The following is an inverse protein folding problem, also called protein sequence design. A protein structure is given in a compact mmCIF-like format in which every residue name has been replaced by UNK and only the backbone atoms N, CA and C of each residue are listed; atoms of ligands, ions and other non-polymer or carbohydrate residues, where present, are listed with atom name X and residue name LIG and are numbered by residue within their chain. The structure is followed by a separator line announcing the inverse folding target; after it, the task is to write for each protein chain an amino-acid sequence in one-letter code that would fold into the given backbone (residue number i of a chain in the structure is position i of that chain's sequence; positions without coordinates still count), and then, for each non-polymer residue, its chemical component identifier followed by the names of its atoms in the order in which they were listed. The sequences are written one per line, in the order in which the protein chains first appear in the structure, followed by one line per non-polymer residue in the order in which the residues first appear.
data_IF_570892545678
#
_entry.id   IF_570892545678
#
_cell.length_a   1.000
_cell.length_b   1.000
_cell.length_c   1.000
_cell.angle_alpha   90.00
_cell.angle_beta   90.00
_cell.angle_gamma   90.00
#
_symmetry.space_group_name_H-M   'P 1'
#
loop_
_entity.id
_entity.type
_entity.pdbx_description
1 polymer ?
#
# COMPACT_ATOMS: atom_id res chain seq x y z
N UNK A 1 -5.52 11.24 -20.39
CA UNK A 1 -5.24 10.02 -19.48
C UNK A 1 -5.16 10.63 -18.00
N UNK A 2 -5.84 10.24 -17.33
CA UNK A 2 -6.07 10.84 -15.75
C UNK A 2 -4.79 10.41 -14.67
N UNK A 3 -4.49 10.84 -14.24
CA UNK A 3 -3.30 10.20 -12.88
C UNK A 3 -4.67 9.84 -11.78
N UNK A 4 -3.92 8.82 -11.09
CA UNK A 4 -4.70 8.00 -10.25
C UNK A 4 -4.24 8.14 -8.72
N UNK A 5 -5.06 7.72 -7.71
CA UNK A 5 -4.73 7.84 -6.35
C UNK A 5 -4.16 6.75 -6.12
N UNK A 6 -5.33 5.38 -6.44
CA UNK A 6 -5.67 4.45 -5.68
C UNK A 6 -5.64 3.17 -6.97
N UNK A 7 -5.26 1.97 -6.58
CA UNK A 7 -4.59 0.90 -7.16
C UNK A 7 -5.62 0.17 -8.74
N UNK A 8 -6.88 0.48 -8.28
CA UNK A 8 -8.00 0.18 -8.84
C UNK A 8 -8.05 1.06 -9.89
N UNK A 9 -7.66 2.53 -9.42
CA UNK A 9 -7.86 3.82 -11.07
C UNK A 9 -7.21 3.40 -12.49
N UNK A 10 -5.78 2.55 -12.05
CA UNK A 10 -5.05 2.40 -12.57
C UNK A 10 -5.46 1.22 -13.75
N UNK A 11 -4.77 1.60 -15.08
CA UNK A 11 -4.87 0.85 -16.14
C UNK A 11 -3.45 -0.21 -16.36
N UNK A 12 -2.40 0.42 -15.53
CA UNK A 12 -0.82 -0.08 -15.72
C UNK A 12 -0.59 -1.22 -16.18
N UNK A 13 -1.69 -2.24 -14.54
CA UNK A 13 -1.17 -3.69 -14.90
C UNK A 13 -1.79 -4.21 -15.38
N UNK A 14 -2.85 -3.84 -15.60
CA UNK A 14 -4.04 -4.13 -16.68
C UNK A 14 -3.69 -4.42 -18.23
N UNK A 15 -3.65 -3.76 -18.65
CA UNK A 15 -3.62 -3.27 -20.05
C UNK A 15 -2.23 -2.64 -20.57
N UNK A 16 -1.84 -1.29 -21.13
CA UNK A 16 -1.15 -0.78 -22.19
C UNK A 16 -0.13 0.23 -20.93
N UNK A 17 0.47 -0.35 -20.19
CA UNK A 17 1.67 0.73 -19.13
C UNK A 17 2.35 2.23 -20.08
N UNK A 18 2.24 2.20 -21.13
CA UNK A 18 2.45 3.31 -21.96
C UNK A 18 1.46 4.15 -21.78
N UNK A 19 0.24 3.88 -21.24
CA UNK A 19 -0.95 4.92 -21.44
C UNK A 19 -1.08 5.17 -20.11
N UNK A 20 -0.76 4.79 -19.03
CA UNK A 20 -0.83 4.48 -17.37
C UNK A 20 -0.35 6.00 -17.06
N UNK A 21 -0.76 6.86 -16.78
CA UNK A 21 -0.02 8.08 -15.87
C UNK A 21 0.19 7.63 -14.46
N UNK A 22 1.00 7.77 -13.55
CA UNK A 22 1.41 7.90 -12.21
C UNK A 22 0.66 8.49 -11.63
N UNK A 23 0.02 8.34 -10.52
CA UNK A 23 -1.29 8.73 -9.65
C UNK A 23 -0.24 9.57 -8.91
N UNK A 24 -1.06 10.44 -8.29
CA UNK A 24 -0.48 11.83 -7.26
C UNK A 24 0.09 10.95 -6.29
N UNK A 25 1.19 11.89 -5.91
CA UNK A 25 2.30 12.50 -4.42
C UNK A 25 1.06 12.08 -3.39
N UNK A 26 1.36 10.94 -2.07
CA UNK A 26 1.07 11.17 -1.26
C UNK A 26 1.08 12.19 -0.60
N UNK A 27 0.04 13.09 0.52
CA UNK A 27 0.74 13.98 1.02
C UNK A 27 0.84 13.75 3.11
N UNK A 28 0.80 12.38 3.34
CA UNK A 28 0.98 11.62 4.18
C UNK A 28 1.62 10.39 4.40
N UNK A 29 1.78 10.12 5.59
CA UNK A 29 2.24 8.98 5.52
C UNK A 29 1.32 7.71 5.56
N UNK A 30 -0.37 8.46 6.70
CA UNK A 30 -1.40 7.54 6.62
C UNK A 30 -1.29 7.68 4.40
N UNK A 31 -1.73 8.36 3.70
CA UNK A 31 -2.18 8.39 2.92
C UNK A 31 -1.24 6.59 1.80
N UNK A 32 -0.08 7.31 2.19
CA UNK A 32 1.01 6.56 1.69
C UNK A 32 0.81 5.06 2.45
N UNK A 33 0.09 4.59 3.19
CA UNK A 33 0.09 3.27 3.97
C UNK A 33 -1.42 2.57 3.38
N UNK A 34 -2.20 3.77 2.87
CA UNK A 34 -3.88 3.42 2.52
C UNK A 34 -3.30 3.01 1.73
N UNK A 35 -2.56 3.31 0.38
CA UNK A 35 -2.79 2.38 -0.67
C UNK A 35 -1.76 1.76 -0.89
N UNK A 36 -0.75 1.03 0.30
CA UNK A 36 -0.44 -0.21 0.36
C UNK A 36 -1.39 -0.86 0.45
N UNK A 37 -1.87 -0.37 1.26
CA UNK A 37 -2.97 -2.06 2.15
C UNK A 37 -3.90 -2.29 1.22
N UNK A 38 -4.49 -0.86 -0.25
CA UNK A 38 -5.20 -1.53 -1.11
C UNK A 38 -4.68 -2.35 -2.08
N UNK A 39 -3.04 -2.25 -2.17
CA UNK A 39 -2.63 -3.48 -3.19
C UNK A 39 -2.27 -4.75 -2.73
N UNK A 40 -2.22 -4.82 -1.35
CA UNK A 40 -2.14 -6.18 -0.38
C UNK A 40 -3.85 -6.78 -0.52
N UNK A 41 -4.71 -5.85 -0.49
CA UNK A 41 -6.32 -6.12 0.03
C UNK A 41 -6.82 -6.56 -1.24
N UNK A 42 -6.44 -6.38 -2.38
CA UNK A 42 -6.80 -6.83 -3.85
C UNK A 42 -6.00 -7.48 -4.44
N UNK A 43 -4.83 -7.81 -4.62
CA UNK A 43 -4.19 -8.76 -4.76
C UNK A 43 -5.08 -10.37 -4.84
N UNK A 44 -5.04 -10.92 -6.01
CA UNK A 44 -5.69 -12.05 -6.27
C UNK A 44 -7.42 -11.19 -6.25
N UNK A 45 -8.01 -10.46 -6.01
CA UNK A 45 -9.48 -10.71 -5.70
C UNK A 45 -10.12 -9.82 -6.72
N UNK A 46 -11.09 -9.69 -7.04
CA UNK A 46 -11.69 -8.71 -7.84
C UNK A 46 -11.76 -7.27 -7.50
N UNK A 47 -10.97 -6.57 -8.45
CA UNK A 47 -10.84 -5.22 -7.69
C UNK A 47 -12.48 -4.16 -7.82
N UNK A 48 -13.15 -4.50 -8.44
CA UNK A 48 -14.62 -3.74 -8.70
C UNK A 48 -15.28 -4.34 -7.48
N UNK A 49 -15.06 -5.63 -6.74
CA UNK A 49 -15.61 -5.93 -5.50
C UNK A 49 -15.02 -4.82 -4.43
N UNK A 50 -13.53 -5.13 -4.08
CA UNK A 50 -12.96 -4.35 -3.32
C UNK A 50 -12.96 -2.78 -3.39
N UNK A 51 -13.43 -2.31 -4.71
CA UNK A 51 -13.58 -0.98 -4.66
C UNK A 51 -15.30 -0.38 -4.11
N UNK A 52 -16.09 -1.28 -4.68
CA UNK A 52 -17.14 -1.44 -3.95
C UNK A 52 -18.23 -0.94 -2.77
N UNK A 53 -16.83 -2.07 -1.60
CA UNK A 53 -16.64 -2.24 -1.04
C UNK A 53 -15.52 -1.43 0.37
N UNK A 54 -15.09 -0.85 -0.42
CA UNK A 54 -13.92 0.39 0.10
C UNK A 54 -14.38 1.16 1.35
N UNK A 55 -15.08 1.39 1.32
CA UNK A 55 -15.80 2.42 3.24
C UNK A 55 -15.85 1.57 4.03
N UNK A 56 -16.62 0.43 3.45
CA UNK A 56 -16.59 -0.63 4.73
C UNK A 56 -15.59 -1.37 5.11
N UNK A 57 -14.32 -1.55 3.99
CA UNK A 57 -13.19 -2.42 4.54
C UNK A 57 -12.05 -1.02 5.38
N UNK A 58 -12.06 0.45 4.63
CA UNK A 58 -11.33 0.94 5.72
C UNK A 58 -11.92 1.22 6.86
N UNK A 59 -13.53 1.03 6.89
CA UNK A 59 -13.98 1.29 8.51
C UNK A 59 -13.18 -0.01 9.40
N UNK A 60 -13.47 -1.10 8.83
CA UNK A 60 -13.07 -2.63 9.49
C UNK A 60 -11.51 -2.23 9.50
N UNK A 61 -10.25 -1.62 9.11
CA UNK A 61 -9.15 -1.31 9.69
C UNK A 61 -8.67 0.13 10.57
N UNK A 62 -10.06 0.62 10.45
CA UNK A 62 -9.62 1.62 11.42
C UNK A 62 -9.48 2.71 10.79
N UNK A 63 -9.70 3.03 9.47
CA UNK A 63 -9.73 3.90 8.37
C UNK A 63 -7.91 3.49 8.36
N UNK A 64 -7.19 2.73 8.15
CA UNK A 64 -6.22 2.49 8.25
C UNK A 64 -5.25 3.51 9.05
N UNK A 65 -5.13 3.74 9.71
CA UNK A 65 -4.38 4.51 11.09
C UNK A 65 -3.48 3.46 11.58
N UNK A 66 -2.26 4.11 11.12
CA UNK A 66 -1.30 3.50 11.24
C UNK A 66 -0.31 2.72 12.88
N UNK A 67 -0.74 3.42 13.66
CA UNK A 67 -0.72 3.49 15.05
C UNK A 67 -1.67 2.48 15.51
N UNK A 68 -2.95 2.49 15.48
CA UNK A 68 -3.95 2.05 15.78
C UNK A 68 -3.67 0.08 15.09
N UNK A 69 -3.39 0.26 13.70
CA UNK A 69 -3.04 -1.21 13.44
C UNK A 69 -1.96 -1.80 13.75
N UNK A 70 -0.90 -1.14 14.09
CA UNK A 70 0.20 -1.21 14.91
C UNK A 70 0.41 -1.88 16.31
N UNK A 71 -0.81 -1.43 16.92
CA UNK A 71 -1.02 -2.29 18.27
C UNK A 71 -2.18 -3.23 18.21
N UNK A 72 -2.36 -3.48 17.05
CA UNK A 72 -4.06 -4.40 16.97
C UNK A 72 -2.80 -5.59 16.77
N UNK A 73 -3.96 -6.70 17.49
CA UNK A 73 -3.62 -8.45 17.13
C UNK A 73 -4.66 -8.98 15.95
N UNK A 74 -4.03 -10.08 15.24
CA UNK A 74 -4.84 -10.70 14.18
C UNK A 74 -6.16 -10.70 14.74
N UNK A 75 -6.49 -11.40 16.08
CA UNK A 75 -7.36 -12.09 16.20
C UNK A 75 -8.45 -10.93 16.45
N UNK A 76 -8.22 -10.10 17.21
CA UNK A 76 -9.38 -8.85 17.31
C UNK A 76 -9.45 -8.37 16.11
N UNK A 77 -8.75 -8.11 14.66
CA UNK A 77 -8.83 -7.59 13.85
C UNK A 77 -9.74 -8.27 13.09
N UNK A 78 -9.39 -9.45 12.90
CA UNK A 78 -10.33 -10.31 11.70
C UNK A 78 -11.61 -10.48 12.45
N UNK A 79 -11.85 -9.88 13.51
CA UNK A 79 -13.66 -10.31 13.80
C UNK A 79 -14.29 -8.98 13.49
N UNK A 80 -13.56 -8.03 13.38
CA UNK A 80 -14.34 -6.64 12.63
C UNK A 80 -14.88 -6.99 11.42
N UNK A 81 -16.66 -6.18 11.75
CA UNK A 81 -16.83 -5.85 10.36
C UNK A 81 -16.44 -5.15 9.24
N UNK A 82 -15.92 -5.83 7.98
CA UNK A 82 -15.01 -5.00 6.78
C UNK A 82 -14.18 -5.61 6.84
N UNK A 83 -13.85 -6.58 7.41
CA UNK A 83 -12.46 -7.15 7.53
C UNK A 83 -12.43 -8.47 6.57
N UNK A 84 -11.33 -8.97 6.19
CA UNK A 84 -11.61 -9.76 4.84
C UNK A 84 -11.25 -10.44 5.68
N UNK A 85 -11.94 -11.70 6.04
CA UNK A 85 -11.33 -13.31 6.79
C UNK A 85 -10.21 -14.04 6.23
N UNK A 86 -9.23 -12.69 5.55
CA UNK A 86 -7.47 -13.87 5.48
C UNK A 86 -6.64 -13.35 6.12
N UNK A 87 -6.30 -14.13 6.97
CA UNK A 87 -5.11 -14.08 8.26
C UNK A 87 -3.93 -13.47 7.83
N UNK A 88 -3.78 -13.95 6.44
CA UNK A 88 -2.32 -13.88 5.96
C UNK A 88 -1.94 -12.46 5.97
N UNK A 89 -3.39 -11.82 5.04
CA UNK A 89 -3.39 -10.26 4.76
C UNK A 89 -3.67 -9.53 5.98
N UNK A 90 -4.36 -10.22 6.65
CA UNK A 90 -4.56 -9.20 7.96
C UNK A 90 -3.23 -9.30 9.02
N UNK A 91 -2.44 -10.00 8.92
CA UNK A 91 -1.36 -10.04 9.62
C UNK A 91 -0.04 -9.37 8.96
N UNK A 92 -0.32 -9.18 7.78
CA UNK A 92 0.72 -8.38 6.67
C UNK A 92 0.28 -6.91 6.82
N UNK A 93 -0.74 -6.62 6.99
CA UNK A 93 -1.06 -5.01 7.38
C UNK A 93 -1.07 -4.84 8.58
N UNK A 94 -0.79 -5.70 9.52
CA UNK A 94 -0.60 -5.14 11.10
C UNK A 94 1.23 -4.76 10.99
N UNK A 95 2.38 -5.55 10.58
CA UNK A 95 3.36 -5.75 9.87
C UNK A 95 3.64 -4.84 9.34
N UNK A 96 2.82 -4.09 8.55
CA UNK A 96 3.55 -3.09 7.82
C UNK A 96 3.44 -1.73 8.26
N UNK A 97 2.15 -1.81 9.40
CA UNK A 97 2.03 -0.67 9.93
C UNK A 97 3.19 -0.69 10.92
N UNK A 98 3.56 -1.44 11.73
CA UNK A 98 4.59 -1.54 12.49
C UNK A 98 5.70 -1.16 11.39
N UNK A 99 6.29 -1.44 10.88
CA UNK A 99 7.29 -0.76 9.41
C UNK A 99 7.31 0.41 9.32
N UNK A 100 5.68 1.49 9.21
CA UNK A 100 6.10 2.65 8.63
C UNK A 100 5.79 3.75 10.21
N UNK A 101 5.76 2.63 11.30
CA UNK A 101 6.40 3.35 12.03
C UNK A 101 7.76 3.32 12.67
N UNK A 102 8.35 2.57 12.51
CA UNK A 102 9.87 2.34 12.14
C UNK A 102 10.24 3.45 11.49
N UNK A 103 10.03 3.73 9.99
CA UNK A 103 10.68 4.21 9.03
C UNK A 103 10.54 5.91 9.32
N UNK A 104 8.97 6.01 9.69
CA UNK A 104 8.92 6.84 10.72
C UNK A 104 9.60 7.94 11.39
N UNK A 105 10.09 6.83 12.47
CA UNK A 105 11.25 7.04 13.67
C UNK A 105 12.53 7.39 12.66
N UNK A 106 12.88 6.56 12.16
CA UNK A 106 14.45 6.69 11.31
C UNK A 106 14.56 8.20 10.00
N UNK A 107 13.50 7.97 9.69
CA UNK A 107 13.68 9.21 8.43
C UNK A 107 12.48 10.41 8.61
N UNK A 108 11.69 10.52 9.25
CA UNK A 108 10.88 11.82 9.52
C UNK A 108 9.46 11.46 8.95
N UNK A 109 9.62 10.51 7.92
CA UNK A 109 8.39 10.62 7.11
C UNK A 109 8.15 9.34 5.92
N UNK A 110 7.48 8.38 5.62
CA UNK A 110 7.61 7.89 4.47
C UNK A 110 7.86 8.43 3.11
N UNK A 111 8.05 10.18 3.05
CA UNK A 111 8.24 10.68 1.43
C UNK A 111 9.70 10.58 1.59
N UNK A 112 9.93 10.75 2.83
CA UNK A 112 11.64 11.51 3.14
C UNK A 112 12.39 9.86 2.81
N UNK A 113 11.73 8.76 3.43
CA UNK A 113 12.19 7.28 3.04
C UNK A 113 12.50 6.90 1.15
N UNK A 114 11.64 7.37 0.82
CA UNK A 114 11.30 6.60 -0.73
C UNK A 114 12.38 7.87 -1.39
N UNK A 115 12.50 9.00 -1.08
CA UNK A 115 13.33 9.74 -1.47
C UNK A 115 14.77 9.70 -1.37
N UNK A 116 15.09 9.18 0.15
CA UNK A 116 16.35 8.82 -0.28
C UNK A 116 17.28 7.38 -0.34
N UNK A 117 15.98 6.40 -0.54
CA UNK A 117 16.11 5.33 -1.56
C UNK A 117 16.54 5.85 -3.06
N UNK A 118 15.47 6.54 -3.21
CA UNK A 118 15.30 7.20 -5.13
C UNK A 118 17.34 7.83 -5.07
N UNK A 119 17.79 8.33 -4.48
CA UNK A 119 18.73 9.18 -4.24
C UNK A 119 20.12 8.33 -4.43
N UNK A 120 20.08 7.11 -3.91
CA UNK A 120 20.74 6.12 -3.70
C UNK A 120 20.53 4.96 -4.35
N UNK A 121 19.60 4.24 -5.10
CA UNK A 121 19.66 3.34 -5.66
C UNK A 121 18.47 3.55 -6.69
N UNK A 122 18.78 2.37 -7.93
CA UNK A 122 18.02 2.17 -8.73
C UNK A 122 16.73 1.83 -8.91
N UNK A 123 16.02 2.41 -9.72
CA UNK A 123 14.23 1.65 -9.45
C UNK A 123 14.34 0.61 -9.17
N UNK A 124 14.53 -0.30 -9.91
CA UNK A 124 15.03 -1.71 -10.04
C UNK A 124 15.19 -2.22 -8.28
N UNK A 125 16.21 -1.34 -7.98
CA UNK A 125 16.91 -1.71 -6.51
C UNK A 125 15.64 -1.09 -5.46
N UNK A 126 14.91 -0.41 -5.55
CA UNK A 126 13.93 0.28 -5.09
C UNK A 126 12.69 -0.32 -4.79
N UNK A 127 12.78 -1.36 -5.97
CA UNK A 127 11.24 -1.86 -5.99
C UNK A 127 11.43 -3.57 -5.13
N UNK A 128 12.65 -3.99 -5.23
CA UNK A 128 13.29 -4.78 -4.69
C UNK A 128 12.97 -4.67 -3.08
N UNK A 129 13.98 -3.82 -2.45
CA UNK A 129 14.02 -3.35 -1.09
C UNK A 129 12.13 -3.48 -0.55
N UNK A 130 11.70 -2.70 -1.66
CA UNK A 130 9.94 -3.10 -0.67
C UNK A 130 9.16 -4.35 -0.39
N UNK A 131 9.87 -4.93 -1.64
CA UNK A 131 9.11 -6.32 -1.56
C UNK A 131 9.78 -7.22 -0.35
N UNK A 132 11.04 -7.04 0.01
CA UNK A 132 11.71 -7.39 1.31
C UNK A 132 11.03 -7.01 2.19
N UNK A 133 11.08 -5.27 2.32
CA UNK A 133 10.67 -4.82 3.62
C UNK A 133 9.40 -5.30 4.12
N UNK A 134 7.92 -5.14 3.38
CA UNK A 134 7.00 -5.32 3.42
C UNK A 134 6.30 -6.59 3.48
N UNK A 135 5.48 -7.09 4.11
CA UNK A 135 4.97 -8.24 3.71
C UNK A 135 4.04 -8.45 2.68
N UNK A 136 3.51 -9.51 2.14
CA UNK A 136 2.58 -9.91 1.32
C UNK A 136 2.91 -8.61 0.05
N UNK A 137 3.70 -8.31 -0.35
CA UNK A 137 4.18 -7.04 -1.49
C UNK A 137 5.12 -7.96 -1.97
N UNK A 138 4.89 -8.46 -3.45
CA UNK A 138 5.95 -9.19 -4.04
C UNK A 138 6.56 -7.83 -5.20
N UNK A 139 7.82 -8.62 -5.98
CA UNK A 139 7.90 -6.87 -7.05
C UNK A 139 7.05 -6.15 -7.76
N UNK A 140 6.00 -7.18 -8.23
CA UNK A 140 5.06 -7.19 -8.94
C UNK A 140 4.03 -5.65 -8.70
N UNK A 141 3.75 -6.38 -7.16
CA UNK A 141 3.00 -5.08 -6.42
C UNK A 141 3.57 -4.26 -5.82
N UNK A 142 4.99 -4.24 -5.74
CA UNK A 142 5.62 -3.43 -5.41
C UNK A 142 6.21 -1.55 -6.28
N UNK A 143 6.01 -2.42 -7.62
CA UNK A 143 5.99 -1.74 -9.13
C UNK A 143 5.10 -1.23 -8.85
N UNK A 144 3.76 -2.01 -8.66
CA UNK A 144 2.41 -1.14 -9.18
C UNK A 144 2.07 -0.08 -7.99
N UNK A 145 2.34 -0.25 -6.64
CA UNK A 145 2.65 0.44 -5.18
C UNK A 145 3.25 1.47 -5.99
N UNK A 146 4.42 1.61 -6.21
CA UNK A 146 5.58 3.07 -6.73
C UNK A 146 4.72 3.80 -7.43
N UNK A 147 4.14 2.94 -8.58
CA UNK A 147 3.64 3.72 -9.75
C UNK A 147 2.31 5.00 -9.29
N UNK A 148 1.68 3.84 -7.86
CA UNK A 148 0.10 4.61 -7.62
C UNK A 148 0.57 5.78 -6.81
N UNK A 149 1.97 5.92 -6.20
CA UNK A 149 1.96 7.09 -5.64
C UNK A 149 2.83 7.87 -5.89
N UNK A 150 2.82 7.94 -7.36
CA UNK A 150 3.66 9.07 -8.02
C UNK A 150 5.08 8.81 -8.08
N UNK A 151 5.48 7.79 -7.22
CA UNK A 151 6.95 7.71 -7.62
C UNK A 151 7.62 7.21 -8.77
N UNK A 152 7.09 6.48 -9.19
CA UNK A 152 7.56 5.82 -10.73
C UNK A 152 6.37 6.09 -11.79
N UNK A 153 7.35 5.97 -13.27
CA UNK A 153 6.36 5.84 -14.58
C UNK A 153 5.90 4.60 -14.52
#
# INVERSE_FOLDING_TARGET
MRAHKAPWECTYAKEDRSRCLPGDRPKSDQEYFEILCLCILQAGLNWGNIRKNWPKIKRGFYNFNIDKLAESTVNELIERPGVYKNRNKVEAIIFNAREFQKIRNDFGSFSSYLDSLKRRLENKEVIRRLARQFKHIGEYTAEYYLHSVGYSK
#
